data_IF_091942967093
#
_entry.id   IF_091942967093
#
_cell.length_a   1.000
_cell.length_b   1.000
_cell.length_c   1.000
_cell.angle_alpha   90.00
_cell.angle_beta   90.00
_cell.angle_gamma   90.00
#
_symmetry.space_group_name_H-M   'P 1'
#
loop_
_entity.id
_entity.type
_entity.pdbx_description
1 polymer ?
#
# COMPACT_ATOMS: atom_id res chain seq x y z
N UNK A 1 -14.01 -28.53 7.78
CA UNK A 1 -12.77 -27.09 6.65
C UNK A 1 -13.18 -25.87 5.85
N UNK A 2 -13.15 -24.71 6.42
CA UNK A 2 -13.50 -23.53 5.42
C UNK A 2 -15.03 -23.10 5.67
N UNK A 3 -15.62 -23.57 6.59
CA UNK A 3 -17.18 -23.33 6.83
C UNK A 3 -17.52 -23.42 5.18
N UNK A 4 -16.97 -24.68 4.39
CA UNK A 4 -18.13 -24.64 3.16
C UNK A 4 -19.49 -25.10 3.20
N UNK A 5 -20.23 -24.19 2.64
CA UNK A 5 -21.41 -25.10 2.14
C UNK A 5 -22.25 -26.18 1.99
N UNK A 6 -22.84 -27.56 2.63
CA UNK A 6 -23.14 -28.34 2.11
C UNK A 6 -23.03 -28.83 0.61
N UNK A 7 -23.75 -28.49 0.12
CA UNK A 7 -23.70 -28.07 -1.12
C UNK A 7 -22.55 -28.67 -2.28
N UNK A 8 -21.43 -27.81 -1.57
CA UNK A 8 -20.07 -28.89 -2.21
C UNK A 8 -19.69 -29.86 -1.69
N UNK A 9 -20.39 -30.71 -0.92
CA UNK A 9 -19.71 -31.38 -0.07
C UNK A 9 -19.84 -32.72 -0.59
N UNK A 10 -18.98 -33.63 -1.02
CA UNK A 10 -18.57 -34.80 -1.76
C UNK A 10 -18.78 -35.86 -1.12
N UNK A 11 -17.90 -35.68 -0.14
CA UNK A 11 -17.11 -36.92 0.76
C UNK A 11 -16.95 -38.13 -0.10
N UNK A 12 -16.22 -38.16 -0.71
CA UNK A 12 -15.57 -39.33 -1.57
C UNK A 12 -14.34 -40.08 -1.02
N UNK A 13 -14.37 -41.30 -0.55
CA UNK A 13 -13.43 -42.15 -0.38
C UNK A 13 -12.40 -41.93 -1.42
N UNK A 14 -11.25 -42.07 -1.31
CA UNK A 14 -10.15 -42.16 -2.83
C UNK A 14 -9.52 -43.61 -2.34
N UNK A 15 -9.60 -44.62 -3.30
CA UNK A 15 -9.03 -45.34 -2.98
C UNK A 15 -7.17 -45.38 -3.10
N UNK A 16 -6.51 -45.82 -2.41
CA UNK A 16 -5.30 -45.64 -2.08
C UNK A 16 -4.09 -45.70 -3.53
N UNK A 17 -4.80 -46.75 -4.63
CA UNK A 17 -3.98 -47.35 -5.44
C UNK A 17 -4.23 -45.97 -6.33
N UNK A 18 -5.39 -45.46 -6.64
CA UNK A 18 -6.25 -44.32 -7.37
C UNK A 18 -5.45 -42.79 -7.17
N UNK A 19 -5.10 -43.21 -6.18
CA UNK A 19 -4.45 -41.71 -5.67
C UNK A 19 -3.14 -41.85 -6.10
N UNK A 20 -2.37 -42.94 -6.18
CA UNK A 20 -0.70 -43.20 -6.68
C UNK A 20 -0.59 -42.98 -7.72
N UNK A 21 -0.05 -42.17 -8.33
CA UNK A 21 0.17 -41.61 -9.95
C UNK A 21 1.03 -42.99 -10.54
N UNK A 22 0.83 -43.22 -11.77
CA UNK A 22 1.32 -44.58 -12.50
C UNK A 22 2.82 -44.09 -13.13
N UNK A 23 3.30 -42.52 -13.23
CA UNK A 23 4.14 -42.11 -13.61
C UNK A 23 5.27 -41.81 -12.59
N UNK A 24 5.14 -41.78 -11.28
CA UNK A 24 6.22 -41.89 -9.94
C UNK A 24 7.14 -42.78 -10.13
N UNK A 25 8.49 -42.58 -9.73
CA UNK A 25 9.33 -43.15 -9.03
C UNK A 25 8.59 -44.14 -8.32
N UNK A 26 9.55 -45.11 -8.48
CA UNK A 26 9.03 -46.77 -7.28
C UNK A 26 9.50 -46.34 -6.04
N UNK A 27 10.42 -45.53 -5.47
CA UNK A 27 10.56 -45.12 -4.25
C UNK A 27 9.57 -44.16 -3.67
N UNK A 28 8.78 -43.24 -4.60
CA UNK A 28 8.17 -42.34 -4.26
C UNK A 28 6.71 -42.97 -4.28
N UNK A 29 6.46 -43.80 -5.37
CA UNK A 29 5.35 -44.31 -5.02
C UNK A 29 5.05 -45.35 -3.50
N UNK A 30 6.05 -46.43 -3.30
CA UNK A 30 6.81 -46.89 -1.62
C UNK A 30 6.37 -45.97 -0.68
N UNK A 31 6.88 -44.83 -0.72
CA UNK A 31 6.34 -43.14 0.20
C UNK A 31 5.14 -43.04 0.42
N UNK A 32 4.58 -43.09 -0.47
CA UNK A 32 2.77 -42.47 -0.55
C UNK A 32 2.34 -43.81 -0.11
N UNK A 33 2.64 -44.89 -0.40
CA UNK A 33 1.71 -45.52 0.40
C UNK A 33 2.40 -46.02 2.03
N UNK A 34 3.28 -46.01 2.03
CA UNK A 34 3.53 -45.70 3.71
C UNK A 34 3.49 -44.62 4.56
N UNK A 35 3.56 -43.87 4.06
CA UNK A 35 2.55 -42.43 4.50
C UNK A 35 1.56 -42.29 4.57
N UNK A 36 0.69 -42.54 3.75
CA UNK A 36 -0.97 -41.98 3.77
C UNK A 36 -1.89 -43.42 4.34
N UNK A 37 -3.12 -43.35 5.12
CA UNK A 37 -3.52 -43.96 6.26
C UNK A 37 -5.09 -43.84 4.99
N UNK A 38 -5.48 -42.60 5.05
CA UNK A 38 -6.59 -42.52 4.06
C UNK A 38 -7.13 -41.29 3.55
N UNK A 39 -7.84 -40.99 2.67
CA UNK A 39 -7.75 -39.72 1.74
C UNK A 39 -8.93 -40.17 1.08
N UNK A 40 -9.84 -38.48 1.78
CA UNK A 40 -11.07 -37.93 1.16
C UNK A 40 -11.42 -36.99 0.21
N UNK A 41 -11.67 -36.66 -1.08
CA UNK A 41 -11.97 -35.70 -1.44
C UNK A 41 -13.45 -35.45 -0.42
N UNK A 42 -13.36 -34.21 0.36
CA UNK A 42 -14.33 -33.96 1.25
C UNK A 42 -15.40 -32.42 0.32
N UNK A 43 -15.10 -31.94 -0.15
CA UNK A 43 -16.03 -30.88 -0.73
C UNK A 43 -15.10 -30.73 -2.69
N UNK A 44 -15.68 -30.58 -3.53
CA UNK A 44 -15.82 -29.71 -4.56
C UNK A 44 -16.53 -28.57 -5.39
N UNK A 45 -16.15 -27.33 -5.22
CA UNK A 45 -16.92 -26.49 -5.97
C UNK A 45 -16.22 -26.40 -7.53
N UNK A 46 -17.42 -26.26 -8.25
CA UNK A 46 -17.50 -26.40 -9.41
C UNK A 46 -18.46 -25.18 -10.40
N UNK A 47 -18.39 -25.05 -11.82
CA UNK A 47 -19.38 -24.18 -12.67
C UNK A 47 -19.14 -23.01 -12.34
N UNK A 48 -20.45 -22.32 -12.12
CA UNK A 48 -19.87 -20.49 -12.44
C UNK A 48 -19.64 -20.30 -10.92
N UNK A 49 -19.81 -20.79 -10.27
CA UNK A 49 -19.40 -20.05 -8.57
C UNK A 49 -18.34 -20.41 -8.12
N UNK A 50 -17.41 -20.72 -9.32
CA UNK A 50 -15.77 -20.88 -9.28
C UNK A 50 -15.62 -19.05 -9.89
N UNK A 51 -14.97 -18.13 -9.52
CA UNK A 51 -14.00 -17.21 -10.42
C UNK A 51 -13.39 -17.96 -11.54
N UNK A 52 -14.10 -18.60 -12.14
CA UNK A 52 -13.94 -19.10 -14.10
C UNK A 52 -12.88 -17.89 -13.97
N UNK A 53 -11.58 -17.47 -13.50
CA UNK A 53 -10.83 -16.64 -14.83
C UNK A 53 -11.04 -17.00 -15.68
N UNK A 54 -12.16 -16.34 -17.08
CA UNK A 54 -12.11 -16.39 -18.29
C UNK A 54 -11.27 -16.15 -18.92
N UNK A 55 -10.09 -16.99 -18.93
CA UNK A 55 -8.52 -16.67 -18.94
C UNK A 55 -8.39 -18.05 -19.61
N UNK A 56 -7.94 -17.79 -21.44
CA UNK A 56 -6.69 -18.61 -21.47
C UNK A 56 -5.86 -19.68 -20.34
N UNK A 57 -5.00 -18.55 -19.64
CA UNK A 57 -3.92 -19.03 -19.28
C UNK A 57 -4.43 -20.28 -17.66
N UNK A 58 -5.56 -19.74 -17.11
CA UNK A 58 -5.79 -20.34 -15.62
C UNK A 58 -6.97 -21.73 -15.86
N UNK A 59 -7.81 -21.71 -16.77
CA UNK A 59 -8.66 -23.01 -16.89
C UNK A 59 -9.28 -23.74 -15.96
N UNK A 60 -9.39 -22.94 -14.90
CA UNK A 60 -9.87 -23.87 -13.78
C UNK A 60 -11.37 -24.08 -13.48
N UNK A 61 -11.61 -25.25 -13.39
CA UNK A 61 -13.07 -25.91 -13.21
C UNK A 61 -13.16 -26.16 -12.62
N UNK A 62 -12.44 -26.56 -11.48
CA UNK A 62 -13.19 -26.87 -10.25
C UNK A 62 -12.08 -26.73 -9.02
N UNK A 63 -12.46 -26.54 -7.72
CA UNK A 63 -11.53 -26.12 -6.87
C UNK A 63 -12.22 -27.80 -5.91
N UNK A 64 -10.88 -28.36 -5.47
CA UNK A 64 -11.08 -29.62 -4.63
C UNK A 64 -10.31 -29.51 -3.59
N UNK A 65 -11.10 -29.93 -2.46
CA UNK A 65 -10.87 -29.97 -0.86
C UNK A 65 -10.25 -31.15 -0.58
N UNK A 66 -8.87 -32.05 -0.41
CA UNK A 66 -8.71 -32.91 0.39
C UNK A 66 -8.17 -33.05 1.99
N UNK A 67 -8.85 -34.24 2.54
CA UNK A 67 -8.21 -34.66 3.54
C UNK A 67 -8.29 -35.46 3.64
N UNK A 68 -6.57 -35.31 4.13
CA UNK A 68 -5.46 -36.72 4.06
C UNK A 68 -4.95 -37.43 5.42
N UNK A 69 -5.35 -38.37 5.92
CA UNK A 69 -4.50 -39.06 7.40
C UNK A 69 -3.47 -39.67 7.01
N UNK A 70 -2.13 -38.96 7.51
CA UNK A 70 -1.13 -39.25 7.45
C UNK A 70 -0.34 -40.49 8.41
N UNK A 71 0.51 -41.59 8.32
CA UNK A 71 1.18 -41.98 9.78
C UNK A 71 2.32 -40.45 9.95
N UNK A 72 3.03 -39.65 9.62
CA UNK A 72 3.68 -39.30 10.44
C UNK A 72 3.46 -37.79 9.83
N UNK A 73 3.29 -36.78 10.19
CA UNK A 73 2.88 -35.14 9.58
C UNK A 73 4.65 -35.05 8.93
N UNK A 74 5.76 -35.56 9.22
CA UNK A 74 6.72 -35.20 8.50
C UNK A 74 6.91 -35.52 7.00
N UNK A 75 5.53 -36.26 6.29
CA UNK A 75 5.72 -36.52 4.64
C UNK A 75 4.90 -35.41 4.33
N UNK A 76 4.26 -34.62 4.84
CA UNK A 76 3.16 -33.58 4.38
C UNK A 76 3.82 -32.34 3.54
N UNK A 77 4.96 -32.62 3.84
CA UNK A 77 6.19 -31.51 3.06
C UNK A 77 6.35 -32.16 1.13
N UNK A 78 6.50 -33.90 1.37
CA UNK A 78 6.33 -34.27 0.36
C UNK A 78 5.36 -34.86 -0.60
N UNK A 79 3.79 -34.92 0.26
CA UNK A 79 2.48 -35.37 -0.39
C UNK A 79 2.32 -33.67 -0.90
N UNK A 80 2.44 -32.52 -0.03
CA UNK A 80 2.34 -31.18 -0.56
C UNK A 80 2.96 -31.01 -1.87
N UNK A 81 4.18 -30.94 -2.35
CA UNK A 81 4.79 -30.98 -3.42
C UNK A 81 4.28 -31.70 -4.47
N UNK A 82 4.11 -33.00 -4.27
CA UNK A 82 3.79 -34.24 -5.44
C UNK A 82 2.57 -33.67 -5.29
N UNK A 83 1.55 -33.89 -5.24
CA UNK A 83 0.43 -33.41 -5.25
C UNK A 83 -0.07 -32.34 -5.68
N UNK A 84 0.71 -30.82 -5.15
CA UNK A 84 0.16 -29.61 -6.10
C UNK A 84 0.32 -30.26 -7.66
N UNK A 85 1.77 -30.32 -7.99
CA UNK A 85 2.08 -31.18 -9.11
C UNK A 85 0.92 -32.01 -9.91
N UNK A 86 -0.07 -32.27 -9.86
CA UNK A 86 0.00 -33.37 -10.31
C UNK A 86 -1.67 -33.44 -10.17
N UNK A 87 -2.84 -32.94 -9.65
CA UNK A 87 -3.75 -32.46 -9.44
C UNK A 87 -4.43 -31.09 -10.04
N UNK A 88 -4.53 -31.51 -11.61
CA UNK A 88 -5.28 -30.12 -12.27
C UNK A 88 -5.86 -29.24 -12.19
N UNK A 89 -6.84 -29.48 -11.53
CA UNK A 89 -7.57 -28.26 -10.53
C UNK A 89 -6.81 -27.95 -9.38
N UNK A 90 -7.04 -26.79 -8.84
CA UNK A 90 -6.69 -26.13 -7.65
C UNK A 90 -7.27 -27.38 -6.51
N UNK A 91 -6.46 -27.04 -5.55
CA UNK A 91 -6.48 -28.16 -4.80
C UNK A 91 -5.93 -27.26 -3.32
N UNK A 92 -7.01 -27.52 -2.28
CA UNK A 92 -6.76 -27.37 -1.06
C UNK A 92 -6.27 -28.71 -0.24
N UNK A 93 -5.12 -28.94 0.19
CA UNK A 93 -5.03 -30.24 0.75
C UNK A 93 -4.82 -30.20 1.96
N UNK A 94 -5.55 -30.97 3.38
CA UNK A 94 -5.25 -30.67 4.20
C UNK A 94 -4.46 -32.34 4.83
N UNK A 95 -3.78 -32.39 5.37
CA UNK A 95 -3.01 -33.54 6.15
C UNK A 95 -2.95 -33.45 7.49
N UNK A 96 -3.43 -34.55 8.04
CA UNK A 96 -3.01 -34.58 9.66
C UNK A 96 -2.78 -36.14 10.22
N UNK A 97 -2.19 -36.28 11.21
CA UNK A 97 -2.02 -37.08 12.12
C UNK A 97 -2.85 -36.97 13.80
N UNK A 98 -2.80 -38.35 14.45
CA UNK A 98 -3.05 -37.87 15.77
C UNK A 98 -3.04 -36.47 16.67
N UNK A 99 -1.98 -36.14 16.30
CA UNK A 99 -0.77 -34.92 17.05
C UNK A 99 -1.10 -33.55 16.13
N UNK A 100 -0.88 -33.75 15.15
CA UNK A 100 0.00 -32.42 13.87
C UNK A 100 -1.77 -32.13 13.13
N UNK A 101 -1.96 -30.92 12.45
CA UNK A 101 -2.48 -31.04 10.82
C UNK A 101 -1.63 -29.56 10.37
N UNK A 102 -1.77 -29.61 8.87
CA UNK A 102 -1.06 -28.84 8.04
C UNK A 102 -2.01 -28.15 7.29
N UNK A 103 -1.33 -27.90 6.35
CA UNK A 103 -3.03 -27.13 5.12
C UNK A 103 -1.76 -26.86 3.84
N UNK A 104 -1.83 -27.54 2.89
CA UNK A 104 -0.90 -26.91 1.71
C UNK A 104 -2.22 -26.29 0.35
N UNK A 105 -1.45 -25.11 0.06
CA UNK A 105 -2.46 -24.14 -1.14
C UNK A 105 -0.88 -24.14 -1.93
N UNK A 106 -1.72 -23.94 -3.33
CA UNK A 106 -0.53 -23.63 -4.43
C UNK A 106 -1.55 -22.56 -5.61
N UNK A 107 -0.58 -21.57 -6.05
CA UNK A 107 -0.93 -20.94 -7.08
C UNK A 107 -1.09 -21.66 -8.21
N UNK A 108 -1.33 -22.22 -9.24
CA UNK A 108 -0.88 -22.87 -10.17
C UNK A 108 -1.64 -23.06 -11.55
N UNK A 109 -1.19 -23.04 -12.56
CA UNK A 109 -1.68 -22.56 -14.14
C UNK A 109 -1.40 -24.24 -14.91
N UNK A 110 -2.29 -24.48 -15.74
CA UNK A 110 -1.81 -24.81 -16.75
C UNK A 110 -0.56 -24.46 -18.21
N UNK A 111 0.39 -25.32 -18.36
CA UNK A 111 1.04 -24.96 -19.34
C UNK A 111 0.86 -24.45 -20.53
N UNK A 112 1.19 -23.01 -21.19
CA UNK A 112 0.16 -22.31 -22.43
C UNK A 112 0.37 -23.45 -23.87
N UNK A 113 1.78 -24.17 -23.96
CA UNK A 113 2.19 -24.75 -25.01
C UNK A 113 1.02 -26.41 -24.76
N UNK A 114 1.29 -26.67 -23.48
CA UNK A 114 1.07 -28.44 -22.97
C UNK A 114 0.04 -28.29 -22.26
N UNK A 115 -1.28 -28.37 -22.07
CA UNK A 115 -2.50 -28.24 -21.28
C UNK A 115 -2.33 -29.96 -20.40
N UNK A 116 -1.29 -30.43 -20.90
CA UNK A 116 -1.21 -31.99 -19.46
C UNK A 116 0.11 -31.69 -18.74
N UNK A 117 1.06 -30.26 -18.59
CA UNK A 117 1.88 -29.85 -17.63
C UNK A 117 1.19 -28.73 -16.25
N UNK A 118 1.41 -29.03 -15.48
CA UNK A 118 1.07 -28.12 -14.48
C UNK A 118 2.11 -27.34 -13.90
N UNK A 119 1.77 -25.79 -14.21
CA UNK A 119 3.11 -24.71 -13.73
C UNK A 119 2.62 -24.34 -12.45
N UNK A 120 3.49 -24.51 -11.39
CA UNK A 120 3.32 -23.76 -10.29
C UNK A 120 4.12 -22.34 -9.92
N UNK A 121 3.08 -21.65 -9.60
CA UNK A 121 3.33 -20.24 -9.71
C UNK A 121 3.99 -19.47 -7.88
N UNK A 122 3.03 -20.30 -7.29
CA UNK A 122 3.17 -20.36 -5.82
C UNK A 122 3.25 -21.55 -5.13
N UNK A 123 3.43 -22.06 -4.22
CA UNK A 123 3.11 -23.20 -3.06
C UNK A 123 3.32 -22.22 -1.51
N UNK A 124 2.47 -22.85 -0.64
CA UNK A 124 2.59 -22.41 0.53
C UNK A 124 2.12 -24.11 1.36
N UNK A 125 2.96 -24.57 2.09
CA UNK A 125 2.40 -25.51 3.31
C UNK A 125 2.44 -24.48 4.97
N UNK A 126 1.75 -24.86 5.40
CA UNK A 126 1.42 -23.61 6.55
C UNK A 126 2.86 -24.88 7.91
N UNK A 127 2.76 -23.82 8.81
CA UNK A 127 3.28 -24.46 10.05
C UNK A 127 2.72 -25.60 10.19
N UNK A 128 2.94 -26.67 11.31
CA UNK A 128 2.24 -27.40 12.39
C UNK A 128 1.52 -26.70 12.98
N UNK A 129 0.17 -27.48 12.67
CA UNK A 129 -0.86 -26.90 13.73
C UNK A 129 -1.45 -28.22 14.80
N UNK A 130 -1.50 -27.86 16.15
CA UNK A 130 -1.53 -28.77 17.37
C UNK A 130 -3.03 -29.32 16.79
N UNK A 131 -3.56 -30.87 16.55
CA UNK A 131 -4.81 -31.17 16.56
C UNK A 131 -5.68 -31.22 17.72
N UNK A 132 -6.65 -30.75 17.86
CA UNK A 132 -7.46 -30.66 18.73
C UNK A 132 -7.27 -29.83 20.30
N UNK A 133 -6.11 -28.59 19.66
CA UNK A 133 -5.60 -27.93 20.68
C UNK A 133 -6.48 -26.47 20.10
N UNK A 134 -6.72 -25.61 20.72
CA UNK A 134 -7.03 -24.19 20.21
C UNK A 134 -5.76 -23.73 19.84
N UNK A 135 -5.31 -22.98 18.56
CA UNK A 135 -4.07 -22.50 18.08
C UNK A 135 -4.46 -21.12 17.57
N UNK A 136 -3.75 -19.91 17.64
CA UNK A 136 -3.97 -18.51 17.25
C UNK A 136 -3.69 -18.53 15.61
N UNK A 137 -2.78 -19.23 15.24
CA UNK A 137 -2.24 -18.99 13.62
C UNK A 137 -3.28 -19.89 12.75
N UNK A 138 -3.99 -21.28 12.87
CA UNK A 138 -4.68 -21.94 12.79
C UNK A 138 -6.18 -21.14 13.03
N UNK A 139 -6.45 -20.58 13.88
CA UNK A 139 -7.49 -19.71 13.84
C UNK A 139 -7.38 -18.33 12.90
N UNK A 140 -6.62 -18.01 12.95
CA UNK A 140 -6.31 -16.98 11.41
C UNK A 140 -6.47 -17.60 10.21
N UNK A 141 -5.83 -18.65 10.03
CA UNK A 141 -6.12 -19.20 8.63
C UNK A 141 -7.33 -19.77 8.33
N UNK A 142 -7.95 -20.14 9.17
CA UNK A 142 -9.11 -20.37 9.25
C UNK A 142 -10.72 -19.00 8.88
N UNK A 143 -10.01 -18.68 9.47
CA UNK A 143 -11.10 -17.34 9.74
C UNK A 143 -10.69 -16.33 8.17
N UNK A 144 -9.65 -16.20 7.81
CA UNK A 144 -9.00 -15.23 6.64
C UNK A 144 -10.01 -16.62 5.41
N UNK A 145 -9.95 -17.97 5.53
CA UNK A 145 -10.03 -18.94 4.50
C UNK A 145 -11.67 -19.21 4.26
N UNK A 146 -12.17 -18.77 4.98
CA UNK A 146 -13.81 -19.10 5.94
C UNK A 146 -15.02 -18.64 4.58
N UNK A 147 -15.35 -19.48 3.86
CA UNK A 147 -15.92 -19.44 2.49
C UNK A 147 -17.23 -18.41 3.02
N UNK A 148 -17.70 -18.09 4.21
CA UNK A 148 -18.61 -16.81 4.42
C UNK A 148 -18.05 -15.88 4.64
N UNK A 149 -16.93 -15.49 4.70
CA UNK A 149 -16.29 -14.14 5.12
C UNK A 149 -15.43 -13.85 3.88
N UNK A 150 -15.07 -14.62 2.94
CA UNK A 150 -14.31 -14.57 1.52
C UNK A 150 -15.19 -13.58 1.37
N UNK A 151 -14.99 -12.56 1.26
CA UNK A 151 -15.86 -10.92 0.44
C UNK A 151 -15.99 -11.34 -1.12
N UNK A 152 -15.35 -11.73 -2.03
CA UNK A 152 -15.08 -12.10 -3.04
C UNK A 152 -16.42 -13.38 -3.71
N UNK A 153 -17.48 -13.33 -3.87
CA UNK A 153 -18.64 -14.16 -4.35
C UNK A 153 -18.68 -13.39 -5.84
N UNK A 154 -18.55 -12.33 -5.65
CA UNK A 154 -18.76 -11.59 -7.19
C UNK A 154 -17.58 -11.26 -7.86
N UNK A 155 -16.24 -11.30 -7.22
CA UNK A 155 -15.04 -10.53 -8.13
C UNK A 155 -14.63 -11.39 -8.77
N UNK A 156 -14.68 -12.00 -10.10
CA UNK A 156 -13.88 -13.28 -10.06
C UNK A 156 -12.07 -13.44 -10.43
N UNK A 157 -11.50 -11.52 -10.95
CA UNK A 157 -10.85 -11.43 -11.15
C UNK A 157 -9.30 -10.95 -10.50
N UNK A 158 -9.62 -10.93 -9.04
CA UNK A 158 -8.36 -10.46 -7.73
C UNK A 158 -7.65 -11.38 -7.22
N UNK A 159 -7.06 -11.79 -7.74
CA UNK A 159 -5.59 -12.37 -6.79
C UNK A 159 -4.80 -11.38 -6.25
N UNK A 160 -4.60 -11.00 -5.10
CA UNK A 160 -3.62 -9.95 -4.70
C UNK A 160 -2.36 -9.98 -5.35
N UNK A 161 -2.53 -8.66 -6.24
CA UNK A 161 -1.08 -8.03 -6.49
C UNK A 161 -0.02 -7.26 -6.14
N UNK A 162 0.31 -7.25 -5.14
CA UNK A 162 0.57 -6.14 -3.92
C UNK A 162 1.80 -5.53 -5.17
N UNK A 163 2.01 -5.15 -6.24
CA UNK A 163 2.33 -4.44 -6.92
C UNK A 163 2.05 -3.18 -7.56
N UNK A 164 2.22 -2.36 -6.78
CA UNK A 164 1.63 -0.85 -7.37
C UNK A 164 2.67 -0.19 -8.53
N UNK A 165 3.35 -1.87 -9.07
CA UNK A 165 3.80 -1.39 -10.22
C UNK A 165 2.72 -1.27 -12.03
N UNK A 166 1.93 -0.30 -12.29
CA UNK A 166 1.71 -0.78 -13.64
C UNK A 166 2.50 -1.07 -14.50
N UNK A 167 2.06 -1.92 -15.36
CA UNK A 167 3.12 -2.72 -16.22
C UNK A 167 2.81 -1.38 -17.41
N UNK A 168 3.65 -1.31 -18.65
CA UNK A 168 3.58 -0.79 -19.68
C UNK A 168 2.29 -0.58 -20.40
N UNK A 169 1.58 -2.32 -20.56
CA UNK A 169 0.04 -2.58 -20.73
C UNK A 169 -0.66 -2.04 -20.06
N UNK A 170 -0.72 -2.19 -18.80
CA UNK A 170 -1.61 -1.20 -18.02
C UNK A 170 -2.10 0.09 -18.27
N UNK A 171 -0.36 0.92 -18.26
CA UNK A 171 -0.29 1.84 -18.81
C UNK A 171 -1.51 2.40 -20.23
N UNK A 172 -1.23 1.88 -21.29
CA UNK A 172 -1.88 1.89 -22.43
C UNK A 172 -3.02 1.86 -22.37
N UNK A 173 -3.58 0.48 -21.67
CA UNK A 173 -4.90 0.42 -21.25
C UNK A 173 -5.99 1.52 -20.57
N UNK A 174 -5.47 2.33 -19.63
CA UNK A 174 -5.46 3.52 -18.78
C UNK A 174 -5.76 4.40 -19.73
N UNK A 175 -4.72 4.60 -20.95
CA UNK A 175 -4.72 6.18 -21.47
C UNK A 175 -5.30 5.80 -22.58
N UNK A 176 -6.14 4.36 -22.75
CA UNK A 176 -6.52 4.55 -24.09
C UNK A 176 -6.02 4.08 -25.59
N UNK A 177 -4.74 3.55 -25.53
CA UNK A 177 -4.15 4.02 -26.55
C UNK A 177 -4.13 2.33 -27.66
N UNK A 178 -4.15 2.65 -28.64
CA UNK A 178 -4.37 1.32 -29.83
C UNK A 178 -3.32 0.68 -29.84
N UNK A 179 -3.78 -1.10 -29.80
CA UNK A 179 -2.90 -2.03 -30.45
C UNK A 179 -1.89 -2.19 -31.40
N UNK A 180 -1.41 -2.92 -31.85
CA UNK A 180 -0.61 -3.31 -32.97
C UNK A 180 -1.48 -3.65 -34.37
N UNK A 181 -2.87 -3.85 -34.35
CA UNK A 181 -3.78 -4.22 -34.79
C UNK A 181 -4.78 -2.46 -35.34
N UNK A 182 -4.57 -2.14 -34.80
CA UNK A 182 -5.46 -0.49 -34.71
C UNK A 182 -6.66 -0.63 -34.17
N UNK A 183 -7.08 -1.49 -33.04
CA UNK A 183 -8.24 -1.81 -32.22
C UNK A 183 -7.82 -0.78 -30.94
N UNK A 184 -8.80 0.00 -30.29
CA UNK A 184 -8.45 0.71 -28.93
C UNK A 184 -8.52 -0.62 -27.98
N UNK A 185 -8.11 -0.34 -27.08
CA UNK A 185 -7.89 -1.28 -25.86
C UNK A 185 -9.41 -0.64 -24.97
N UNK A 186 -10.19 -1.60 -25.08
CA UNK A 186 -11.24 -1.09 -23.79
C UNK A 186 -10.97 -0.58 -23.03
N UNK A 187 -10.77 0.41 -22.92
CA UNK A 187 -10.98 1.50 -21.48
C UNK A 187 -12.39 1.23 -20.60
N UNK A 188 -12.17 0.84 -19.22
CA UNK A 188 -13.03 0.37 -18.18
C UNK A 188 -13.57 1.89 -17.95
N UNK A 189 -14.72 2.48 -18.35
CA UNK A 189 -14.70 3.61 -19.04
C UNK A 189 -15.50 4.20 -17.66
N UNK A 190 -14.91 5.90 -17.05
CA UNK A 190 -15.40 5.97 -16.12
C UNK A 190 -16.61 6.65 -15.93
N UNK A 191 -17.66 6.18 -16.66
CA UNK A 191 -18.96 5.62 -16.46
C UNK A 191 -19.54 4.81 -15.12
N UNK A 192 -18.64 3.75 -14.78
CA UNK A 192 -19.00 2.65 -13.65
C UNK A 192 -18.63 2.89 -12.84
N UNK A 193 -19.40 3.59 -11.48
CA UNK A 193 -19.38 3.24 -10.48
C UNK A 193 -18.62 2.21 -9.32
N UNK A 194 -18.15 1.36 -10.39
CA UNK A 194 -17.27 0.20 -9.65
C UNK A 194 -16.09 0.32 -9.50
N UNK A 195 -14.99 1.82 -9.89
CA UNK A 195 -13.97 1.94 -9.29
C UNK A 195 -13.92 2.36 -8.06
N UNK A 196 -14.78 3.15 -7.52
CA UNK A 196 -15.24 3.66 -5.80
C UNK A 196 -15.25 2.22 -5.06
N UNK A 197 -16.48 1.27 -5.73
CA UNK A 197 -16.85 0.77 -5.09
C UNK A 197 -15.43 -0.36 -4.97
N UNK A 198 -14.85 -0.62 -5.74
CA UNK A 198 -13.41 -1.33 -5.54
C UNK A 198 -12.69 -1.18 -4.75
N UNK A 199 -12.08 0.13 -4.93
CA UNK A 199 -11.00 1.12 -3.98
C UNK A 199 -11.61 0.75 -2.37
N UNK A 200 -13.20 1.00 -2.13
CA UNK A 200 -13.41 0.76 -0.94
C UNK A 200 -13.50 -0.68 -0.31
N UNK A 201 -13.96 -1.52 -1.32
CA UNK A 201 -14.16 -2.95 -0.63
C UNK A 201 -12.55 -3.30 -0.79
N UNK A 202 -11.61 -3.02 -1.02
CA UNK A 202 -9.80 -3.21 -1.05
C UNK A 202 -9.84 -1.99 0.93
N UNK A 203 -9.93 -1.37 0.52
CA UNK A 203 -9.45 -0.31 2.09
C UNK A 203 -10.09 -0.83 3.03
N UNK A 204 -11.75 -0.86 2.95
CA UNK A 204 -12.10 -1.62 4.49
C UNK A 204 -11.61 -2.61 5.22
N UNK A 205 -10.84 -4.05 4.31
CA UNK A 205 -10.35 -4.92 5.68
C UNK A 205 -9.03 -4.39 6.31
N UNK A 206 -8.45 -3.92 5.62
CA UNK A 206 -7.62 -3.33 5.48
C UNK A 206 -7.35 -2.09 6.95
N UNK A 207 -8.56 -1.20 6.75
CA UNK A 207 -8.34 -0.24 7.62
C UNK A 207 -9.51 -0.75 9.13
N UNK A 208 -9.99 -1.84 9.19
CA UNK A 208 -10.22 -2.66 9.79
C UNK A 208 -9.18 -3.51 11.26
N UNK A 209 -8.18 -4.57 10.12
CA UNK A 209 -6.83 -4.73 10.86
C UNK A 209 -6.12 -3.71 11.68
N UNK A 210 -5.81 -2.17 10.26
CA UNK A 210 -5.10 -1.32 10.93
C UNK A 210 -5.66 -0.76 12.54
N UNK A 211 -7.16 -0.56 12.94
CA UNK A 211 -7.73 -0.68 13.66
C UNK A 211 -7.59 -1.38 14.99
N UNK A 212 -7.31 -2.90 14.74
CA UNK A 212 -6.63 -3.61 15.64
C UNK A 212 -5.56 -3.61 16.04
N UNK A 213 -4.47 -2.87 15.77
CA UNK A 213 -3.22 -3.13 15.61
C UNK A 213 -2.66 -1.43 16.95
N UNK A 214 -3.97 -0.67 16.39
CA UNK A 214 -3.64 0.42 16.96
C UNK A 214 -3.72 0.27 18.74
N UNK A 215 -2.97 0.69 19.49
CA UNK A 215 -3.19 1.00 20.95
C UNK A 215 -4.53 2.43 20.83
N UNK A 216 -5.39 2.52 22.43
CA UNK A 216 -6.65 3.17 22.66
C UNK A 216 -5.84 4.66 22.33
N UNK A 217 -4.57 5.24 22.46
CA UNK A 217 -4.32 6.10 22.22
C UNK A 217 -3.71 6.42 20.71
N UNK A 218 -3.81 5.30 20.00
CA UNK A 218 -3.13 5.39 19.07
C UNK A 218 -3.95 6.55 17.77
N UNK A 219 -3.18 6.89 17.23
CA UNK A 219 -3.39 7.93 15.73
C UNK A 219 -3.42 7.04 14.58
N UNK A 220 -4.17 6.73 13.58
CA UNK A 220 -3.72 6.73 12.24
C UNK A 220 -3.86 8.13 11.13
N UNK A 221 -3.02 8.28 10.39
CA UNK A 221 -2.52 9.20 9.40
C UNK A 221 -2.71 8.32 7.82
N UNK A 222 -3.79 9.16 6.59
CA UNK A 222 -4.21 8.58 6.00
C UNK A 222 -3.87 9.65 4.69
N UNK A 223 -3.02 9.64 3.54
CA UNK A 223 -2.93 10.51 2.65
C UNK A 223 -3.79 9.96 1.35
N UNK A 224 -4.96 11.21 0.63
CA UNK A 224 -5.30 10.89 0.38
C UNK A 224 -6.03 12.00 -0.90
N UNK A 225 -6.30 11.79 -2.38
CA UNK A 225 -6.28 12.98 -3.28
C UNK A 225 -7.54 13.49 -3.05
N UNK A 226 -8.37 14.77 -3.55
CA UNK A 226 -9.82 14.93 -4.04
C UNK A 226 -10.83 13.56 -4.25
N UNK A 227 -9.80 12.60 -5.00
CA UNK A 227 -10.69 11.84 -5.79
C UNK A 227 -11.78 10.71 -4.63
N UNK A 228 -10.95 10.25 -3.78
CA UNK A 228 -11.40 9.78 -2.95
C UNK A 228 -11.85 9.52 -1.44
N UNK A 229 -11.55 10.83 -1.49
CA UNK A 229 -11.42 11.80 0.02
C UNK A 229 -13.01 11.29 0.85
N UNK A 230 -13.92 11.30 0.03
CA UNK A 230 -15.63 11.40 0.44
C UNK A 230 -15.24 9.67 0.89
N UNK A 231 -15.17 8.82 0.25
CA UNK A 231 -15.03 7.79 0.23
C UNK A 231 -14.46 7.11 1.46
N UNK A 232 -13.05 7.40 1.65
CA UNK A 232 -12.20 6.96 2.99
C UNK A 232 -13.13 7.70 3.66
N UNK A 233 -13.53 8.70 4.06
CA UNK A 233 -13.89 9.37 4.77
C UNK A 233 -15.18 8.49 5.82
N UNK A 234 -16.16 8.67 4.71
CA UNK A 234 -17.53 7.07 5.33
C UNK A 234 -16.74 5.60 6.05
N UNK A 235 -15.46 5.45 5.26
CA UNK A 235 -15.24 3.93 5.61
C UNK A 235 -14.29 3.96 7.28
N UNK A 236 -13.72 5.30 7.30
CA UNK A 236 -13.02 5.48 8.53
C UNK A 236 -14.04 5.99 9.69
N UNK A 237 -15.37 6.83 9.55
CA UNK A 237 -16.35 7.38 10.35
C UNK A 237 -17.07 5.71 10.57
N UNK A 238 -17.21 4.65 9.75
CA UNK A 238 -18.10 3.19 9.91
C UNK A 238 -16.93 2.25 10.66
N UNK A 239 -15.45 2.20 10.64
CA UNK A 239 -14.62 1.39 11.27
C UNK A 239 -14.14 2.01 12.32
N UNK A 240 -13.89 3.25 12.83
CA UNK A 240 -13.30 3.97 13.59
C UNK A 240 -14.30 4.52 14.44
N UNK A 241 -15.69 4.98 13.66
CA UNK A 241 -16.80 5.83 14.80
C UNK A 241 -16.30 7.08 14.32
N UNK A 242 -17.17 8.19 14.10
CA UNK A 242 -17.06 9.18 13.12
C UNK A 242 -16.87 10.13 14.33
N UNK A 243 -17.44 9.69 16.00
CA UNK A 243 -16.68 10.79 16.69
C UNK A 243 -15.41 10.61 16.93
N UNK A 244 -14.61 9.48 16.61
CA UNK A 244 -13.43 9.54 16.91
C UNK A 244 -12.45 10.57 15.67
N UNK A 245 -13.20 10.89 14.68
CA UNK A 245 -12.25 11.54 13.79
C UNK A 245 -11.61 12.70 14.28
N UNK A 246 -10.07 12.77 14.07
CA UNK A 246 -9.81 14.34 14.70
C UNK A 246 -9.57 15.17 14.00
N UNK A 247 -9.03 15.12 12.64
CA UNK A 247 -8.77 16.13 11.75
C UNK A 247 -8.73 15.82 9.98
N UNK A 248 -8.81 16.70 9.25
CA UNK A 248 -8.32 16.43 7.83
C UNK A 248 -6.89 18.02 7.94
N UNK A 249 -5.82 17.02 7.49
CA UNK A 249 -5.19 18.03 7.09
C UNK A 249 -4.75 18.25 5.89
N UNK A 250 -4.53 19.61 5.46
CA UNK A 250 -4.55 20.00 3.80
C UNK A 250 -3.04 19.96 3.47
N UNK A 251 -2.56 19.25 2.87
CA UNK A 251 -1.45 18.92 2.51
C UNK A 251 -1.07 19.77 0.69
N UNK A 252 -0.45 21.38 1.42
CA UNK A 252 0.02 21.83 -0.21
C UNK A 252 1.40 21.28 -0.94
N UNK A 253 1.05 20.22 -1.99
CA UNK A 253 1.90 19.95 -1.95
C UNK A 253 2.50 20.06 -3.13
N UNK A 254 2.21 21.44 -3.86
CA UNK A 254 2.71 21.79 -5.24
C UNK A 254 2.91 23.79 -5.16
N UNK A 255 4.31 23.66 -5.36
CA UNK A 255 4.84 25.28 -5.32
C UNK A 255 4.93 25.53 -6.82
N UNK A 256 4.89 26.62 -6.96
CA UNK A 256 5.28 27.50 -8.90
C UNK A 256 3.90 27.50 -9.96
N UNK A 257 4.03 28.21 -10.67
CA UNK A 257 3.09 28.72 -11.84
C UNK A 257 3.65 27.91 -13.04
N UNK A 258 3.62 26.74 -13.10
CA UNK A 258 4.14 25.91 -14.30
C UNK A 258 2.47 25.79 -15.04
N UNK A 259 2.49 26.20 -16.10
CA UNK A 259 0.93 26.15 -16.87
C UNK A 259 0.30 25.10 -16.74
N UNK A 260 -0.46 25.12 -15.94
CA UNK A 260 -1.36 23.58 -15.87
C UNK A 260 -2.95 24.10 -16.49
N UNK A 261 -2.55 23.25 -18.03
CA UNK A 261 -4.42 23.85 -18.60
C UNK A 261 -5.38 23.26 -18.39
N UNK A 262 -5.70 23.15 -16.69
CA UNK A 262 -6.89 23.27 -15.95
C UNK A 262 -7.86 24.25 -17.01
N UNK A 263 -8.87 23.77 -17.58
CA UNK A 263 -9.97 24.34 -18.05
C UNK A 263 -10.80 25.13 -16.70
N UNK A 264 -10.60 24.38 -15.23
CA UNK A 264 -11.51 24.85 -14.28
C UNK A 264 -10.34 25.01 -13.15
N UNK A 265 -10.55 24.64 -12.26
CA UNK A 265 -9.78 25.23 -10.86
C UNK A 265 -8.35 24.14 -10.88
N UNK A 266 -7.92 24.61 -10.40
CA UNK A 266 -6.13 23.96 -10.18
C UNK A 266 -6.02 23.60 -8.96
N UNK A 267 -6.38 22.65 -8.64
CA UNK A 267 -5.80 21.52 -7.37
C UNK A 267 -4.17 21.29 -6.96
N UNK A 268 -4.11 21.83 -6.15
CA UNK A 268 -2.64 22.29 -5.05
C UNK A 268 -2.40 21.43 -3.73
N UNK A 269 -3.42 20.82 -3.60
CA UNK A 269 -3.31 20.23 -2.11
C UNK A 269 -3.75 18.44 -2.41
N UNK A 270 -3.53 17.65 -1.11
CA UNK A 270 -4.22 16.93 -0.82
C UNK A 270 -4.29 16.54 0.86
N UNK A 271 -5.24 15.80 1.12
CA UNK A 271 -6.20 15.33 2.17
C UNK A 271 -4.94 14.38 3.24
N UNK A 272 -5.08 14.85 4.38
CA UNK A 272 -4.31 13.71 5.14
C UNK A 272 -5.51 13.34 6.37
N UNK A 273 -6.35 12.31 5.95
CA UNK A 273 -6.88 12.30 7.70
C UNK A 273 -6.44 11.91 8.45
N UNK A 274 -6.79 12.13 9.58
CA UNK A 274 -6.78 11.45 11.13
C UNK A 274 -7.78 11.41 12.03
N UNK A 275 -7.93 9.65 12.10
CA UNK A 275 -8.43 9.04 13.27
C UNK A 275 -8.04 8.43 14.32
N UNK A 276 -8.47 9.00 15.34
CA UNK A 276 -8.17 8.10 16.99
C UNK A 276 -8.60 6.46 16.94
N UNK A 277 -8.14 5.64 17.63
CA UNK A 277 -8.74 4.37 18.20
C UNK A 277 -10.28 4.67 19.03
N UNK A 278 -9.48 5.60 19.96
CA UNK A 278 -10.30 6.23 21.35
C UNK A 278 -9.84 7.15 21.44
N UNK A 279 -10.45 8.26 21.00
CA UNK A 279 -10.32 9.92 20.57
C UNK A 279 -9.76 10.24 21.84
N UNK A 280 -10.45 9.80 23.62
CA UNK A 280 -10.35 9.93 24.95
C UNK A 280 -9.36 10.05 25.17
N UNK A 281 -8.16 8.82 24.95
CA UNK A 281 -7.12 8.28 25.23
C UNK A 281 -5.97 9.21 24.78
N UNK A 282 -6.46 9.96 22.96
CA UNK A 282 -5.07 10.13 22.68
C UNK A 282 -4.50 11.59 23.34
N UNK A 283 -3.64 11.75 23.43
CA UNK A 283 -2.53 12.98 23.34
C UNK A 283 -1.83 13.28 22.33
N UNK A 284 -1.75 14.92 22.15
CA UNK A 284 -0.65 15.05 21.05
C UNK A 284 0.24 16.31 21.79
N UNK A 285 1.35 15.59 22.15
CA UNK A 285 2.24 16.08 21.90
C UNK A 285 3.45 16.72 21.17
N UNK A 286 2.93 18.19 21.69
CA UNK A 286 3.59 18.90 20.16
C UNK A 286 5.59 18.92 20.74
N UNK A 287 6.47 18.43 19.43
CA UNK A 287 8.48 19.54 19.90
C UNK A 287 7.93 20.25 20.23
N UNK A 288 8.54 20.84 21.10
CA UNK A 288 9.24 22.10 22.02
C UNK A 288 10.08 22.29 20.28
N UNK A 289 10.16 23.67 20.40
CA UNK A 289 10.94 24.15 19.25
C UNK A 289 12.34 23.80 19.46
N UNK A 290 13.59 23.29 18.85
CA UNK A 290 14.56 22.79 19.30
C UNK A 290 15.41 24.05 19.42
N UNK A 291 15.41 25.42 18.77
CA UNK A 291 16.43 26.26 18.95
C UNK A 291 15.31 27.28 19.21
N UNK A 292 15.07 27.20 20.07
CA UNK A 292 14.16 28.95 20.97
C UNK A 292 14.89 29.52 21.53
N UNK A 293 15.83 29.50 21.89
CA UNK A 293 17.48 30.17 22.48
C UNK A 293 18.13 30.95 20.68
N UNK A 294 17.95 30.72 19.88
CA UNK A 294 17.64 31.00 18.55
C UNK A 294 17.00 32.61 18.34
N UNK A 295 15.76 32.52 18.71
CA UNK A 295 15.04 33.28 18.31
C UNK A 295 14.81 34.40 19.89
N UNK A 296 15.73 35.43 19.20
CA UNK A 296 16.17 36.34 20.90
C UNK A 296 15.55 37.72 20.64
N UNK A 297 14.98 38.51 19.29
CA UNK A 297 14.66 39.54 18.64
C UNK A 297 13.05 39.49 18.61
N UNK A 298 12.06 40.76 18.51
CA UNK A 298 11.32 40.97 19.05
C UNK A 298 10.96 41.93 17.75
N UNK A 299 9.73 42.18 17.31
CA UNK A 299 9.34 43.66 16.64
C UNK A 299 7.97 43.79 16.88
N UNK A 300 7.17 45.05 16.37
CA UNK A 300 5.87 45.16 16.41
C UNK A 300 4.86 43.99 15.76
N UNK A 301 5.35 42.44 14.91
CA UNK A 301 4.71 41.89 14.53
C UNK A 301 5.00 40.24 15.77
N UNK A 302 5.18 40.65 17.02
CA UNK A 302 5.68 39.60 18.14
C UNK A 302 4.47 38.71 18.16
N UNK A 303 3.12 39.48 18.55
CA UNK A 303 2.08 38.55 19.02
C UNK A 303 1.56 37.87 17.37
N UNK A 304 1.85 38.14 16.18
CA UNK A 304 1.23 37.60 15.58
C UNK A 304 2.19 36.31 14.84
N UNK A 305 3.48 36.97 14.69
CA UNK A 305 4.65 35.68 14.18
C UNK A 305 5.72 35.10 15.20
N UNK A 306 5.42 35.91 16.35
CA UNK A 306 6.44 35.23 17.38
C UNK A 306 7.86 36.15 17.23
N UNK A 307 9.16 35.45 18.18
CA UNK A 307 10.35 36.15 18.02
C UNK A 307 10.97 35.84 17.13
N UNK A 308 12.10 36.33 16.49
CA UNK A 308 12.83 36.05 15.03
C UNK A 308 14.34 36.14 15.45
N UNK A 309 15.16 35.35 14.56
CA UNK A 309 16.24 35.40 14.10
C UNK A 309 16.45 36.43 12.80
N UNK A 310 18.19 36.71 13.14
CA UNK A 310 18.40 37.46 11.36
C UNK A 310 18.97 36.43 11.11
N UNK A 311 18.74 36.20 9.95
CA UNK A 311 19.47 35.24 8.95
C UNK A 311 19.96 35.64 7.90
N UNK A 312 21.22 35.77 7.58
CA UNK A 312 21.39 36.55 6.24
C UNK A 312 20.74 35.94 4.63
N UNK A 313 21.04 36.92 4.56
CA UNK A 313 20.04 36.74 2.87
C UNK A 313 20.83 36.52 2.16
N UNK A 314 22.12 36.57 1.90
CA UNK A 314 23.30 36.45 1.12
C UNK A 314 24.05 35.16 1.21
N UNK A 315 23.94 33.99 0.99
CA UNK A 315 24.59 32.73 1.09
C UNK A 315 25.28 32.26 0.25
N UNK A 316 26.41 31.15 -0.03
CA UNK A 316 26.91 30.47 -0.31
C UNK A 316 25.98 29.80 -1.11
N UNK A 317 25.49 29.31 -2.25
CA UNK A 317 25.55 28.61 -2.86
C UNK A 317 25.66 27.41 -3.64
N UNK A 318 25.38 25.97 -3.70
CA UNK A 318 25.68 25.11 -4.28
C UNK A 318 26.09 24.93 -6.08
N UNK A 319 24.80 25.59 -6.27
CA UNK A 319 24.73 26.31 -7.95
C UNK A 319 24.19 27.48 -7.74
N UNK A 320 24.89 27.83 -8.86
CA UNK A 320 25.02 30.15 -9.14
C UNK A 320 23.66 29.66 -10.03
N UNK A 321 23.03 30.85 -9.58
CA UNK A 321 21.68 31.65 -10.61
C UNK A 321 21.78 33.18 -10.76
N UNK A 322 21.75 33.38 -12.16
CA UNK A 322 22.20 34.64 -12.52
C UNK A 322 20.66 35.72 -11.99
N UNK A 323 19.68 35.10 -11.86
CA UNK A 323 18.51 35.97 -11.16
C UNK A 323 18.46 36.19 -9.71
N UNK A 324 18.84 35.67 -9.31
CA UNK A 324 19.15 36.16 -7.59
C UNK A 324 21.01 36.45 -7.36
N UNK A 325 21.09 36.96 -7.91
CA UNK A 325 22.60 37.68 -8.46
C UNK A 325 22.04 39.52 -8.61
N UNK A 326 21.63 39.75 -8.08
CA UNK A 326 20.92 41.15 -8.09
C UNK A 326 21.79 42.30 -6.80
N UNK A 327 21.44 43.49 -7.29
CA UNK A 327 21.91 45.10 -6.48
C UNK A 327 20.49 45.30 -5.58
N UNK A 328 21.04 45.28 -4.15
CA UNK A 328 20.10 45.65 -3.00
C UNK A 328 20.90 46.91 -2.86
N UNK A 329 19.59 48.27 -2.89
CA UNK A 329 19.77 49.18 -2.54
C UNK A 329 19.90 49.51 -0.50
N UNK A 330 21.37 50.01 0.42
CA UNK A 330 21.08 49.68 1.41
C UNK A 330 21.12 51.68 2.04
N UNK A 331 20.81 51.86 3.13
CA UNK A 331 20.19 52.93 3.69
C UNK A 331 21.27 54.15 3.58
N UNK A 332 22.51 53.81 3.22
CA UNK A 332 23.70 55.25 2.26
C UNK A 332 23.97 55.37 1.29
N UNK A 333 22.27 54.95 0.50
CA UNK A 333 22.12 54.94 -0.84
C UNK A 333 23.05 54.24 -1.90
N UNK A 334 23.98 53.36 -1.06
CA UNK A 334 25.07 52.23 -1.78
C UNK A 334 24.08 51.09 -1.97
N UNK A 335 25.28 49.94 -3.04
CA UNK A 335 24.33 49.03 -3.12
C UNK A 335 25.08 47.15 -2.64
N UNK A 336 24.11 47.18 -2.34
CA UNK A 336 25.16 45.50 -2.07
C UNK A 336 25.15 44.28 -3.02
N UNK A 337 25.72 42.98 -3.33
CA UNK A 337 25.58 41.87 -3.59
C UNK A 337 25.66 40.91 -2.77
N UNK A 338 25.18 39.82 -3.47
CA UNK A 338 25.66 38.53 -2.07
C UNK A 338 26.64 38.49 -2.17
N UNK A 339 28.16 38.87 -3.07
CA UNK A 339 29.29 38.05 -3.07
C UNK A 339 29.96 38.99 -1.92
N UNK A 340 29.24 40.32 -1.43
CA UNK A 340 29.98 40.92 -1.03
C UNK A 340 29.37 40.65 0.56
N UNK A 341 28.35 40.18 1.11
CA UNK A 341 27.99 39.22 2.01
C UNK A 341 28.79 37.78 2.35
N UNK A 342 29.49 37.80 1.27
CA UNK A 342 30.08 36.29 1.73
C UNK A 342 31.46 36.56 1.26
N UNK A 343 32.17 37.66 1.69
CA UNK A 343 33.50 37.75 1.35
C UNK A 343 34.37 37.91 -0.15
N UNK A 344 33.47 38.32 -1.09
CA UNK A 344 33.75 37.81 -2.44
C UNK A 344 33.53 37.06 -2.57
N UNK A 345 33.34 35.93 -2.60
CA UNK A 345 33.07 34.62 -3.09
C UNK A 345 31.77 34.59 -4.00
N UNK A 346 31.22 33.77 -5.04
CA UNK A 346 30.52 33.48 -5.62
C UNK A 346 29.55 33.11 -4.95
N UNK A 347 28.12 34.09 -4.80
CA UNK A 347 26.93 33.68 -3.43
C UNK A 347 25.84 34.07 -4.59
N UNK A 348 24.58 34.01 -3.57
CA UNK A 348 23.41 34.32 -4.60
C UNK A 348 22.30 35.13 -3.43
N UNK A 349 21.66 35.90 -3.30
CA UNK A 349 20.25 35.61 -2.86
C UNK A 349 19.49 34.58 -2.78
N UNK A 350 18.92 34.54 -1.35
CA UNK A 350 18.68 33.02 -1.12
C UNK A 350 16.76 33.70 -1.62
N UNK A 351 16.41 34.39 -2.06
CA UNK A 351 15.09 34.95 -2.45
C UNK A 351 15.31 35.88 -3.62
N UNK A 352 13.89 35.99 -4.51
CA UNK A 352 14.57 36.73 -5.58
C UNK A 352 13.35 37.95 -5.47
N UNK A 353 13.97 38.95 -6.33
CA UNK A 353 13.98 40.45 -6.19
C UNK A 353 12.53 40.52 -6.00
N UNK A 354 11.41 40.26 -6.29
CA UNK A 354 9.91 40.22 -6.11
C UNK A 354 9.90 39.98 -4.96
N UNK A 355 10.26 38.71 -4.33
CA UNK A 355 10.22 38.32 -3.08
C UNK A 355 11.46 38.88 -1.94
N UNK A 356 12.11 39.99 -2.33
CA UNK A 356 12.58 40.85 -1.73
C UNK A 356 12.05 42.02 -1.13
N UNK A 357 11.15 42.40 -2.30
CA UNK A 357 9.88 43.23 -2.20
C UNK A 357 8.89 43.07 -1.59
N UNK A 358 8.84 41.95 -1.58
CA UNK A 358 7.17 42.09 -0.54
C UNK A 358 7.96 41.65 0.83
N UNK A 359 9.05 40.85 0.75
CA UNK A 359 9.60 41.18 2.26
C UNK A 359 10.07 42.42 2.88
N UNK A 360 10.41 43.30 2.33
CA UNK A 360 10.60 44.72 2.28
C UNK A 360 9.43 45.47 2.92
N UNK A 361 8.21 45.39 2.34
CA UNK A 361 7.13 45.82 2.63
C UNK A 361 6.35 45.59 3.21
N UNK A 362 6.69 43.82 3.90
CA UNK A 362 5.93 43.54 5.13
C UNK A 362 6.66 43.09 6.24
N UNK A 363 7.82 43.55 6.23
CA UNK A 363 9.26 43.83 7.60
C UNK A 363 9.75 42.68 7.90
N UNK A 364 10.00 41.79 7.07
CA UNK A 364 10.57 40.45 7.13
C UNK A 364 12.41 41.08 6.47
N UNK A 365 12.75 42.22 6.48
CA UNK A 365 14.04 42.86 5.91
C UNK A 365 14.89 43.24 6.78
N UNK A 366 15.89 43.56 7.15
CA UNK A 366 16.49 44.11 7.96
C UNK A 366 18.01 44.52 7.53
N UNK A 367 18.74 45.79 7.12
CA UNK A 367 19.59 46.10 6.71
C UNK A 367 20.70 46.96 7.82
N UNK A 368 21.63 46.58 8.18
CA UNK A 368 22.66 46.75 9.17
C UNK A 368 23.69 46.02 8.63
N UNK A 369 24.92 47.13 8.93
CA UNK A 369 26.12 46.62 9.24
C UNK A 369 26.23 45.71 10.00
N UNK A 370 27.46 44.95 9.33
CA UNK A 370 27.81 43.63 10.49
C UNK A 370 29.29 44.08 11.38
N UNK A 371 30.11 43.12 11.62
CA UNK A 371 30.57 43.22 13.04
C UNK A 371 32.03 43.73 11.93
N UNK A 372 32.00 43.36 10.99
CA UNK A 372 33.01 44.16 10.28
C UNK A 372 32.75 45.33 9.36
N UNK A 373 31.49 45.96 9.63
CA UNK A 373 31.56 47.53 8.96
C UNK A 373 31.14 47.17 7.77
N UNK A 374 30.38 46.11 6.88
CA UNK A 374 29.67 45.84 5.83
C UNK A 374 28.13 45.42 6.29
N UNK A 375 27.56 46.67 5.08
CA UNK A 375 26.31 46.52 5.17
C UNK A 375 25.85 45.01 4.43
N UNK A 376 25.17 44.56 5.18
CA UNK A 376 24.59 42.77 5.38
C UNK A 376 22.79 42.87 4.67
N UNK A 377 22.18 42.28 4.16
CA UNK A 377 20.83 41.85 4.21
C UNK A 377 20.76 41.08 4.73
N UNK A 378 19.78 41.49 6.03
CA UNK A 378 19.29 39.93 7.29
C UNK A 378 17.40 39.52 6.38
N UNK A 379 17.30 38.40 6.72
CA UNK A 379 15.61 37.91 6.77
C UNK A 379 15.81 37.90 8.08
N UNK A 380 14.60 38.49 8.80
CA UNK A 380 14.06 37.89 9.86
C UNK A 380 12.67 36.24 9.79
N UNK A 381 13.40 35.42 10.57
CA UNK A 381 13.09 33.72 10.55
C UNK A 381 12.09 33.37 11.62
#
# INVERSE_FOLDING_TARGET
MFNLPDRYKTDVKVALKDFIPKDLKPNDKKRIKDAVKEVRLVYQIAGEEIPSVVDANYRCQAIQFFDIEVVDIKDAQFLASTYQNIIKPYCVIHMHDAKDEVYSFAVKRLNQQDDTQIVIEESLVTEKYPMNLPDEGRNRLLAYMDFLTIKNKLDKDFVYNDNFKMTEEEGLISDGAMDSQGERFIVNSSSQNRFHANWMNMMYPRLQIAKDLLKESGLIFISISDIEISNLRILCDEIFGASNFVVDLIWANKEGGGSSDSKLFRIKHEHILCYAKNIAEVEVIGIPVGNEDRYKSEDEYVKERGKYYLQKLGMGSIQYSQSLDYPIEVPDGTTVMPADNNGGKKACWRWSKQKYEWGKANGFIEIKKDGSGQWTVYTKQ
#
